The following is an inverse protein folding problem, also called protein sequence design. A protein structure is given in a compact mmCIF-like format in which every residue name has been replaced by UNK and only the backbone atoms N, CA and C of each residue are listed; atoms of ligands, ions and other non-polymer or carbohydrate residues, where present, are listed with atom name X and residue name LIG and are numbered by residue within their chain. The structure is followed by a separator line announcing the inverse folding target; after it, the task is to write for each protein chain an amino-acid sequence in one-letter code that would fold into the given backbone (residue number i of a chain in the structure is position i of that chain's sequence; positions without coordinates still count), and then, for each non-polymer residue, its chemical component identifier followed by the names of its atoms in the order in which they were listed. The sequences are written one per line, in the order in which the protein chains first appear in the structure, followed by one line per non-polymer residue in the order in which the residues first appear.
data_IF_180362879572
#
_entry.id   IF_180362879572
#
_cell.length_a   1.000
_cell.length_b   1.000
_cell.length_c   1.000
_cell.angle_alpha   90.00
_cell.angle_beta   90.00
_cell.angle_gamma   90.00
#
_symmetry.space_group_name_H-M   'P 1'
#
loop_
_entity.id
_entity.type
_entity.pdbx_description
1 polymer ?
#
# COMPACT_ATOMS: atom_id res chain seq x y z
N UNK A 1 -27.48 14.30 -20.10
CA UNK A 1 -27.96 13.58 -18.80
C UNK A 1 -26.96 13.11 -17.76
N UNK A 2 -27.06 12.89 -16.25
CA UNK A 2 -25.57 12.49 -15.89
C UNK A 2 -25.92 10.97 -15.70
N UNK A 3 -25.03 10.20 -15.64
CA UNK A 3 -25.12 9.04 -15.15
C UNK A 3 -26.05 8.45 -14.03
N UNK A 4 -27.12 7.77 -13.90
CA UNK A 4 -27.37 7.58 -12.74
C UNK A 4 -26.80 6.88 -11.75
N UNK A 5 -26.48 7.48 -10.47
CA UNK A 5 -25.70 6.88 -9.35
C UNK A 5 -26.16 6.02 -9.34
N UNK A 6 -26.74 4.64 -8.77
CA UNK A 6 -27.21 3.32 -8.61
C UNK A 6 -25.97 2.42 -10.26
N UNK A 7 -26.27 3.21 -11.00
CA UNK A 7 -25.20 2.44 -12.19
C UNK A 7 -23.34 2.77 -12.14
N UNK A 8 -23.34 4.26 -11.61
CA UNK A 8 -21.88 4.44 -11.38
C UNK A 8 -21.38 4.06 -10.28
N UNK A 9 -21.91 3.91 -8.95
CA UNK A 9 -21.75 3.46 -7.87
C UNK A 9 -20.63 1.82 -8.15
N UNK A 10 -19.37 1.56 -7.70
CA UNK A 10 -18.84 0.71 -7.41
C UNK A 10 -18.96 -0.28 -7.02
N UNK A 11 -19.53 -0.26 -5.65
CA UNK A 11 -20.33 -0.77 -4.65
C UNK A 11 -21.35 -0.88 -4.41
N UNK A 12 -22.81 -1.67 -4.55
CA UNK A 12 -24.48 -1.84 -3.89
C UNK A 12 -24.35 -0.83 -2.53
N UNK A 13 -24.05 -1.00 -2.21
CA UNK A 13 -24.30 -0.86 -0.17
C UNK A 13 -24.34 0.87 -0.06
N UNK A 14 -23.81 1.77 -0.83
CA UNK A 14 -23.64 2.86 -1.05
C UNK A 14 -24.84 3.51 -1.50
N UNK A 15 -25.78 4.49 -1.29
CA UNK A 15 -27.08 5.67 -1.43
C UNK A 15 -26.03 6.79 -1.70
N UNK A 16 -27.20 7.75 -2.58
CA UNK A 16 -26.90 8.94 -3.01
C UNK A 16 -27.29 9.67 -2.10
N UNK A 17 -28.07 9.50 -0.96
CA UNK A 17 -28.30 10.12 -0.01
C UNK A 17 -26.96 10.19 0.90
N UNK A 18 -26.62 9.05 1.89
CA UNK A 18 -25.68 9.42 2.22
C UNK A 18 -24.31 9.49 1.69
N UNK A 19 -23.95 9.09 0.14
CA UNK A 19 -22.77 9.90 -0.17
C UNK A 19 -23.03 11.87 -0.39
N UNK A 20 -24.34 12.17 -0.71
CA UNK A 20 -23.98 13.54 -0.60
C UNK A 20 -24.25 14.72 0.29
N UNK A 21 -24.89 13.73 2.04
CA UNK A 21 -24.77 14.34 3.32
C UNK A 21 -23.42 14.00 3.50
N UNK A 22 -22.60 12.99 3.17
CA UNK A 22 -21.14 12.91 3.68
C UNK A 22 -19.96 14.19 3.29
N UNK A 23 -20.07 14.35 2.24
CA UNK A 23 -19.63 15.37 1.19
C UNK A 23 -19.86 16.59 1.92
N UNK A 24 -20.92 17.23 2.36
CA UNK A 24 -21.92 18.18 2.27
C UNK A 24 -21.30 18.48 3.41
N UNK A 25 -21.25 17.37 4.73
CA UNK A 25 -21.00 17.64 6.29
C UNK A 25 -19.28 18.23 6.51
N UNK A 26 -19.12 17.00 5.72
CA UNK A 26 -17.42 17.25 5.61
C UNK A 26 -16.75 18.91 4.98
N UNK A 27 -17.59 18.99 4.42
CA UNK A 27 -17.11 20.20 3.41
C UNK A 27 -17.28 21.38 4.31
N UNK A 28 -18.76 21.56 3.82
CA UNK A 28 -19.14 22.88 4.47
C UNK A 28 -19.31 22.96 6.05
N UNK A 29 -19.14 21.73 6.65
CA UNK A 29 -19.38 21.63 8.26
C UNK A 29 -18.41 21.57 8.71
N UNK A 30 -17.55 20.79 8.80
CA UNK A 30 -16.62 19.61 9.51
C UNK A 30 -15.09 20.44 9.28
N UNK A 31 -14.77 20.72 7.97
CA UNK A 31 -13.35 21.23 7.50
C UNK A 31 -13.29 22.79 8.30
N UNK A 32 -14.17 23.45 7.87
CA UNK A 32 -14.18 25.09 8.21
C UNK A 32 -14.31 25.24 9.78
N UNK A 33 -14.92 24.28 10.61
CA UNK A 33 -14.76 24.49 12.34
C UNK A 33 -13.69 23.76 12.55
N UNK A 34 -12.81 22.83 12.06
CA UNK A 34 -11.77 22.57 12.72
C UNK A 34 -10.46 23.59 11.88
N UNK A 35 -10.60 23.88 10.80
CA UNK A 35 -9.79 25.07 10.32
C UNK A 35 -9.54 26.31 11.42
N UNK A 36 -11.13 27.01 11.80
CA UNK A 36 -11.18 27.62 12.69
C UNK A 36 -10.44 27.45 14.02
N UNK A 37 -10.87 25.72 14.63
CA UNK A 37 -9.92 25.38 15.27
C UNK A 37 -8.30 25.68 15.76
N UNK A 38 -8.28 25.10 14.54
CA UNK A 38 -6.59 25.19 14.30
C UNK A 38 -5.68 26.46 14.10
N UNK A 39 -6.57 27.45 13.62
CA UNK A 39 -5.87 28.60 13.52
C UNK A 39 -5.55 29.40 15.14
N UNK A 40 -6.25 28.64 16.10
CA UNK A 40 -6.00 29.34 17.63
C UNK A 40 -4.98 28.72 17.86
N UNK A 41 -3.88 29.30 18.07
CA UNK A 41 -2.47 29.40 18.35
C UNK A 41 -2.16 28.56 20.11
N UNK A 42 -3.28 29.06 21.09
CA UNK A 42 -3.42 28.48 22.01
C UNK A 42 -3.59 27.53 22.66
N UNK A 43 -4.23 26.83 21.51
CA UNK A 43 -4.68 25.16 21.60
C UNK A 43 -3.74 24.03 21.68
N UNK A 44 -4.02 23.28 22.70
CA UNK A 44 -3.62 22.26 23.84
C UNK A 44 -2.88 21.26 22.37
N UNK A 45 -1.58 21.26 22.86
CA UNK A 45 -0.44 20.22 21.19
C UNK A 45 -1.69 19.10 21.17
N UNK A 46 -2.08 18.61 22.63
CA UNK A 46 -2.55 17.00 22.47
C UNK A 46 -3.76 17.22 21.60
N UNK A 47 -4.40 18.46 21.64
CA UNK A 47 -6.15 18.59 21.28
C UNK A 47 -5.65 18.71 19.57
N UNK A 48 -4.51 19.77 19.30
CA UNK A 48 -3.95 19.89 18.12
C UNK A 48 -3.64 18.64 17.26
N UNK A 49 -3.16 17.67 17.80
CA UNK A 49 -2.47 16.55 17.12
C UNK A 49 -3.65 15.12 16.72
N UNK A 50 -4.48 15.22 17.88
CA UNK A 50 -5.48 14.24 17.55
C UNK A 50 -6.83 15.43 16.69
N UNK A 51 -7.05 16.69 16.67
CA UNK A 51 -7.89 17.39 15.45
C UNK A 51 -6.84 17.19 14.22
N UNK A 52 -5.74 17.10 13.93
CA UNK A 52 -5.07 16.73 12.69
C UNK A 52 -5.29 15.47 11.97
N UNK A 53 -5.27 14.86 12.88
CA UNK A 53 -4.89 13.30 12.69
C UNK A 53 -6.75 13.03 12.55
N UNK A 54 -7.72 13.38 12.75
CA UNK A 54 -9.07 13.35 12.80
C UNK A 54 -9.43 13.95 11.44
N UNK A 55 -8.50 15.07 11.31
CA UNK A 55 -8.57 15.70 9.68
C UNK A 55 -8.40 14.60 8.40
N UNK A 56 -6.72 14.45 8.73
CA UNK A 56 -6.37 13.15 8.30
C UNK A 56 -7.31 12.26 7.60
N UNK A 57 -7.84 11.70 9.01
CA UNK A 57 -8.53 10.21 8.52
C UNK A 57 -9.70 10.61 7.51
N UNK A 58 -10.55 11.92 7.81
CA UNK A 58 -11.75 12.10 6.91
C UNK A 58 -11.39 12.12 5.48
N UNK A 59 -9.98 13.34 5.33
CA UNK A 59 -9.67 13.27 4.07
C UNK A 59 -9.47 12.11 3.09
N UNK A 60 -8.50 11.33 3.72
CA UNK A 60 -8.56 10.12 3.08
C UNK A 60 -10.33 8.69 3.08
N UNK A 61 -10.94 9.15 4.14
CA UNK A 61 -12.07 8.34 3.91
C UNK A 61 -12.65 8.75 3.15
N UNK A 62 -13.18 10.23 2.61
CA UNK A 62 -13.67 10.78 1.70
C UNK A 62 -13.30 10.25 0.44
N UNK A 63 -11.67 10.78 0.24
CA UNK A 63 -11.45 9.77 -1.07
C UNK A 63 -11.64 8.10 -1.71
N UNK A 64 -12.04 7.44 -0.13
CA UNK A 64 -12.46 6.25 -0.34
C UNK A 64 -13.90 6.03 -0.74
N UNK A 65 -14.53 6.91 -0.64
CA UNK A 65 -16.09 7.26 -0.50
C UNK A 65 -15.96 7.49 -2.36
N UNK A 66 -15.61 8.34 -2.72
CA UNK A 66 -15.57 9.22 -4.22
C UNK A 66 -15.45 7.99 -4.97
N UNK A 67 -14.32 7.37 -4.35
CA UNK A 67 -13.93 5.57 -5.30
C UNK A 67 -15.96 5.35 -5.39
N UNK A 68 -15.70 4.68 -4.20
CA UNK A 68 -17.13 4.33 -3.82
C UNK A 68 -18.09 4.44 -4.87
N UNK A 69 -18.60 5.70 -5.08
CA UNK A 69 -19.56 6.42 -5.30
C UNK A 69 -19.19 6.32 -6.91
N UNK A 70 -18.33 6.01 -7.00
CA UNK A 70 -18.15 6.01 -9.07
C UNK A 70 -17.44 7.40 -9.30
N UNK A 71 -16.81 8.37 -8.68
CA UNK A 71 -16.33 9.34 -9.25
C UNK A 71 -14.81 9.23 -10.71
N UNK A 72 -14.71 9.89 -11.14
CA UNK A 72 -13.81 9.63 -12.70
C UNK A 72 -12.32 9.31 -11.80
N UNK A 73 -11.82 8.40 -11.77
CA UNK A 73 -10.52 8.20 -10.88
C UNK A 73 -9.31 9.33 -11.37
N UNK A 74 -9.43 10.32 -12.77
CA UNK A 74 -8.68 11.18 -12.58
C UNK A 74 -9.20 12.52 -11.50
N UNK A 75 -9.80 12.63 -11.37
CA UNK A 75 -10.37 13.30 -10.00
C UNK A 75 -9.95 12.73 -8.55
N UNK A 76 -9.69 11.42 -8.20
CA UNK A 76 -9.26 10.95 -7.14
C UNK A 76 -7.83 11.06 -7.29
N UNK A 77 -6.98 11.02 -8.73
CA UNK A 77 -5.54 11.63 -8.06
C UNK A 77 -4.95 12.79 -8.21
N UNK A 78 -6.22 13.85 -7.95
CA UNK A 78 -6.07 15.42 -7.43
C UNK A 78 -6.23 15.20 -6.38
N UNK A 79 -7.72 14.55 -5.56
CA UNK A 79 -7.35 14.28 -4.21
C UNK A 79 -6.61 13.44 -3.30
N UNK A 80 -5.47 13.22 -3.99
CA UNK A 80 -4.51 12.07 -3.16
C UNK A 80 -3.63 13.15 -2.81
N UNK A 81 -3.29 14.21 -3.20
CA UNK A 81 -2.44 15.25 -3.13
C UNK A 81 -2.78 16.02 -1.87
N UNK A 82 -4.05 16.05 -1.28
CA UNK A 82 -4.75 16.36 0.44
C UNK A 82 -4.82 15.71 1.19
N UNK A 83 -4.66 14.08 0.47
CA UNK A 83 -4.56 13.21 1.97
C UNK A 83 -3.18 13.56 2.36
N UNK A 84 -1.86 13.19 1.48
CA UNK A 84 -0.70 13.43 1.45
C UNK A 84 -0.47 14.21 2.76
N UNK A 85 -0.43 15.96 2.21
CA UNK A 85 -0.64 16.74 2.95
C UNK A 85 -1.68 16.80 3.98
N UNK A 86 -2.66 16.10 4.60
CA UNK A 86 -2.95 16.27 5.52
C UNK A 86 -2.36 15.41 7.17
N UNK A 87 -1.77 14.13 6.31
CA UNK A 87 -1.08 13.37 6.95
C UNK A 87 0.66 14.16 7.35
N UNK A 88 0.95 14.81 6.18
CA UNK A 88 2.26 15.25 7.18
C UNK A 88 2.40 16.23 7.62
N UNK A 89 0.85 17.25 7.94
CA UNK A 89 0.68 17.71 8.68
C UNK A 89 0.50 17.37 9.86
N UNK A 90 -0.14 16.35 10.22
CA UNK A 90 -0.30 15.74 11.50
C UNK A 90 1.15 15.11 11.67
N UNK A 91 1.91 14.74 10.91
CA UNK A 91 3.25 14.25 10.91
C UNK A 91 4.15 14.97 12.07
N UNK A 92 4.17 15.98 10.97
CA UNK A 92 4.76 17.45 11.64
C UNK A 92 4.60 17.47 13.03
N UNK A 93 3.29 18.02 13.19
CA UNK A 93 2.79 17.90 14.58
C UNK A 93 3.11 17.04 15.60
N UNK A 94 3.42 15.88 14.89
CA UNK A 94 3.48 14.52 16.20
C UNK A 94 4.89 14.49 16.29
N UNK A 95 5.45 14.83 15.73
CA UNK A 95 7.46 14.86 15.52
C UNK A 95 8.06 13.88 15.24
N UNK A 96 7.18 13.21 13.86
CA UNK A 96 7.75 12.39 13.09
C UNK A 96 8.36 12.74 11.85
N UNK A 97 8.08 14.08 11.47
CA UNK A 97 8.65 14.47 10.49
C UNK A 97 9.52 16.05 10.72
N UNK A 98 10.42 16.11 10.76
CA UNK A 98 11.24 17.43 11.34
C UNK A 98 12.82 17.55 11.42
N UNK A 99 13.25 18.49 12.04
CA UNK A 99 14.55 18.39 12.36
C UNK A 99 15.22 16.83 12.82
N UNK A 100 14.69 16.99 14.15
CA UNK A 100 14.85 15.49 14.30
C UNK A 100 13.42 14.16 14.47
N UNK A 101 13.36 13.44 13.09
CA UNK A 101 12.14 12.69 12.96
C UNK A 101 12.58 11.54 13.53
N UNK A 102 11.35 10.66 14.84
CA UNK A 102 11.31 10.03 15.40
C UNK A 102 9.70 9.47 15.62
N UNK A 103 9.83 8.11 15.39
CA UNK A 103 8.68 7.55 15.59
C UNK A 103 7.75 7.29 14.16
N UNK A 104 7.22 6.82 14.45
CA UNK A 104 5.76 6.36 13.00
C UNK A 104 4.51 6.83 13.02
N UNK A 105 3.79 7.06 11.86
CA UNK A 105 2.63 7.87 12.05
C UNK A 105 1.12 6.54 12.24
N UNK A 106 1.93 5.85 11.45
CA UNK A 106 1.35 4.26 12.06
C UNK A 106 1.87 3.03 11.92
N UNK A 107 1.28 2.18 12.83
CA UNK A 107 2.49 0.95 14.13
C UNK A 107 2.01 0.00 13.18
N UNK A 108 2.44 -0.93 12.15
CA UNK A 108 2.61 -2.09 12.11
C UNK A 108 2.08 -3.44 12.47
N UNK A 109 2.10 -3.48 14.10
CA UNK A 109 1.49 -3.86 15.32
C UNK A 109 0.00 -4.15 15.82
N UNK A 110 -0.50 -3.03 14.89
CA UNK A 110 -1.72 -2.75 15.54
C UNK A 110 -2.59 -3.26 13.48
N UNK A 111 -3.57 -3.73 13.61
CA UNK A 111 -4.06 -4.56 12.43
C UNK A 111 -4.59 -2.84 11.85
N UNK A 112 -5.55 -1.90 12.79
CA UNK A 112 -6.17 -0.79 11.94
C UNK A 112 -5.16 0.57 11.42
N UNK A 113 -4.06 0.55 11.71
CA UNK A 113 -2.85 1.26 11.54
C UNK A 113 -2.15 0.77 9.95
N UNK A 114 -1.84 -0.41 10.00
CA UNK A 114 -1.23 -1.09 9.18
C UNK A 114 -2.21 -1.39 8.09
N UNK A 115 -3.44 -1.72 8.00
CA UNK A 115 -4.33 -1.14 7.13
C UNK A 115 -4.24 0.01 6.77
N UNK A 116 -4.59 1.28 7.27
CA UNK A 116 -4.17 2.24 6.76
C UNK A 116 -2.95 2.86 6.12
N UNK A 117 -1.88 1.78 6.07
CA UNK A 117 -0.75 1.90 5.52
C UNK A 117 -0.66 1.29 4.25
N UNK A 118 -1.06 0.45 4.43
CA UNK A 118 -0.98 -0.77 2.87
C UNK A 118 -2.02 -0.02 1.72
N UNK A 119 -3.40 0.37 2.57
CA UNK A 119 -4.45 0.77 1.60
C UNK A 119 -4.07 1.68 1.19
N UNK A 120 -3.24 2.69 1.64
CA UNK A 120 -2.60 4.18 1.10
C UNK A 120 -1.63 4.21 -0.22
N UNK A 121 -0.74 3.04 0.60
CA UNK A 121 0.27 2.95 -0.81
C UNK A 121 -0.32 2.11 -2.07
N UNK A 122 -1.29 1.02 -1.53
CA UNK A 122 -1.83 0.42 -2.75
C UNK A 122 -2.52 1.39 -3.76
N UNK A 123 -3.34 2.38 -3.06
CA UNK A 123 -3.97 2.89 -3.59
C UNK A 123 -3.12 4.35 -4.45
N UNK A 124 -2.36 4.70 -3.98
CA UNK A 124 -1.34 5.60 -4.82
C UNK A 124 -0.69 4.72 -5.80
N UNK A 125 -0.30 3.65 -5.56
CA UNK A 125 -0.12 2.53 -7.02
C UNK A 125 -0.63 2.51 -8.24
N UNK A 126 -1.96 2.13 -7.84
CA UNK A 126 -3.13 2.13 -8.68
C UNK A 126 -3.31 4.06 -9.24
N UNK A 127 -3.06 4.80 -8.43
CA UNK A 127 -3.91 5.77 -9.14
C UNK A 127 -2.90 6.68 -10.19
N UNK A 128 -1.29 5.47 -9.85
CA UNK A 128 -0.16 6.06 -10.55
C UNK A 128 0.43 7.46 -10.36
N UNK A 129 0.38 7.52 -9.00
CA UNK A 129 1.43 8.84 -8.13
C UNK A 129 2.16 8.52 -7.72
N UNK A 130 3.17 7.41 -8.10
CA UNK A 130 4.20 7.10 -7.88
C UNK A 130 5.18 8.11 -6.65
N UNK A 131 5.01 9.28 -7.49
CA UNK A 131 5.41 10.97 -7.06
C UNK A 131 5.56 11.11 -5.49
N UNK A 132 4.34 10.54 -5.06
CA UNK A 132 3.78 10.74 -3.39
C UNK A 132 4.64 9.65 -2.89
N UNK A 133 5.22 8.35 -2.88
CA UNK A 133 5.41 6.90 -2.45
C UNK A 133 6.44 7.65 -1.33
N UNK A 134 7.33 8.49 -1.59
CA UNK A 134 8.40 8.87 -0.82
C UNK A 134 7.74 9.64 0.47
N UNK A 135 7.24 10.55 0.25
CA UNK A 135 6.11 11.58 1.55
C UNK A 135 5.47 10.52 2.01
N UNK A 136 4.82 9.67 1.46
CA UNK A 136 3.85 8.80 2.13
C UNK A 136 4.99 7.88 3.08
N UNK A 137 6.23 7.12 2.23
CA UNK A 137 7.00 6.04 2.92
C UNK A 137 7.64 7.21 4.27
N UNK A 138 7.58 8.32 4.38
CA UNK A 138 8.37 9.00 5.67
C UNK A 138 7.53 9.14 6.81
N UNK A 139 6.12 8.65 6.39
CA UNK A 139 5.17 8.25 7.77
C UNK A 139 5.41 7.30 8.67
N UNK A 140 6.67 5.88 8.10
CA UNK A 140 6.23 4.81 8.46
C UNK A 140 7.89 4.69 8.61
N UNK A 141 8.36 5.73 9.46
CA UNK A 141 10.29 5.57 9.60
C UNK A 141 10.66 4.26 10.21
N UNK A 142 9.36 4.21 11.51
CA UNK A 142 10.06 2.53 12.53
C UNK A 142 10.11 1.56 11.89
N UNK A 143 9.12 1.31 10.82
CA UNK A 143 9.11 0.31 10.27
C UNK A 143 9.40 -0.52 8.85
N UNK A 144 10.08 0.60 7.65
CA UNK A 144 11.12 0.58 7.14
C UNK A 144 11.69 -0.68 6.89
N UNK A 145 11.47 -1.45 6.14
CA UNK A 145 12.00 -2.93 5.76
C UNK A 145 11.48 -3.79 6.99
N UNK A 146 10.41 -4.04 7.53
CA UNK A 146 9.90 -4.80 8.71
C UNK A 146 8.78 -5.52 8.24
N UNK A 147 7.96 -5.58 7.45
CA UNK A 147 6.76 -5.87 6.96
C UNK A 147 6.98 -6.71 4.90
N UNK A 148 6.66 -7.30 4.68
CA UNK A 148 6.86 -8.16 3.40
C UNK A 148 5.59 -7.30 2.38
N UNK A 149 4.77 -7.77 2.64
CA UNK A 149 3.38 -6.77 1.93
C UNK A 149 3.85 -5.25 1.90
N UNK A 150 4.50 -4.35 2.66
CA UNK A 150 4.44 -3.06 2.57
C UNK A 150 5.77 -3.19 1.90
N UNK A 151 7.07 -4.07 1.41
CA UNK A 151 8.30 -3.85 0.96
C UNK A 151 8.12 -4.37 -0.15
N UNK A 152 7.61 -5.43 -0.54
CA UNK A 152 6.53 -5.44 -2.27
C UNK A 152 6.09 -4.63 -2.97
N UNK A 153 5.12 -3.87 -1.97
CA UNK A 153 4.35 -2.61 -2.34
C UNK A 153 5.68 -1.05 -3.22
N UNK A 154 6.85 -0.95 -1.90
CA UNK A 154 7.11 0.63 -1.95
C UNK A 154 8.53 0.04 -2.71
N UNK A 155 9.34 -1.24 -2.55
CA UNK A 155 10.43 -1.61 -3.48
C UNK A 155 10.91 -1.28 -5.09
N UNK A 156 9.60 -1.31 -5.35
CA UNK A 156 10.14 -1.10 -7.17
C UNK A 156 10.34 0.76 -7.24
N UNK A 157 10.23 1.59 -6.03
CA UNK A 157 9.53 2.57 -6.22
C UNK A 157 11.01 3.58 -4.98
N UNK A 158 11.27 3.16 -4.01
CA UNK A 158 12.51 3.39 -3.47
C UNK A 158 13.61 2.78 -3.27
N UNK A 159 14.81 3.32 -3.34
CA UNK A 159 16.03 2.76 -3.41
C UNK A 159 16.36 2.07 -2.12
N UNK A 160 17.06 1.18 -2.16
CA UNK A 160 17.84 0.68 -0.48
C UNK A 160 16.49 -0.45 0.00
N UNK A 161 15.55 -0.26 -0.54
CA UNK A 161 15.13 -1.65 0.00
C UNK A 161 15.49 -3.20 -0.26
N UNK A 162 15.32 -3.95 0.76
CA UNK A 162 15.67 -5.28 0.39
C UNK A 162 14.56 -6.59 0.61
N UNK A 163 14.92 -7.74 0.16
CA UNK A 163 13.59 -8.46 0.84
C UNK A 163 13.76 -8.70 2.44
N UNK A 164 12.58 -9.03 2.27
CA UNK A 164 11.93 -9.11 3.59
C UNK A 164 10.98 -10.14 3.50
N UNK A 165 11.13 -11.54 4.99
CA UNK A 165 10.95 -12.34 4.97
C UNK A 165 9.90 -12.88 6.40
N UNK A 166 9.21 -11.65 6.86
CA UNK A 166 8.42 -11.17 7.69
C UNK A 166 7.33 -10.24 7.56
N UNK A 167 6.13 -11.01 8.04
CA UNK A 167 5.12 -10.12 7.84
C UNK A 167 4.18 -9.77 9.40
N UNK A 168 3.08 -8.81 9.30
CA UNK A 168 2.98 -8.74 11.13
C UNK A 168 1.42 -9.36 11.00
N UNK A 169 0.91 -9.59 9.69
CA UNK A 169 -0.74 -10.07 10.06
C UNK A 169 -0.87 -11.44 8.77
N UNK A 170 -1.32 -12.55 9.20
CA UNK A 170 -1.30 -13.43 9.03
C UNK A 170 -2.30 -13.78 7.60
N UNK A 171 -3.17 -13.25 8.04
CA UNK A 171 -4.67 -13.17 6.80
C UNK A 171 -5.16 -12.34 6.26
N UNK A 172 -5.04 -11.57 5.38
CA UNK A 172 -4.93 -12.65 4.11
C UNK A 172 -3.82 -12.68 3.55
N UNK A 173 -2.60 -12.18 4.31
CA UNK A 173 -1.26 -11.49 3.51
C UNK A 173 -0.42 -13.00 3.06
N UNK A 174 -0.63 -13.65 3.96
CA UNK A 174 0.44 -15.11 3.67
C UNK A 174 0.14 -15.70 1.94
N UNK A 175 -1.29 -16.35 2.01
CA UNK A 175 -1.56 -16.36 0.47
C UNK A 175 -1.44 -15.51 -0.83
N UNK A 176 -1.24 -13.78 -0.55
CA UNK A 176 -0.78 -12.85 -0.77
C UNK A 176 0.78 -13.14 -1.45
N UNK A 177 1.53 -13.50 -0.24
CA UNK A 177 2.94 -13.46 -0.30
C UNK A 177 3.26 -15.00 -1.26
N UNK A 178 2.29 -16.13 -0.97
CA UNK A 178 2.76 -17.47 -2.05
C UNK A 178 2.13 -16.83 -2.99
N UNK A 179 1.08 -16.25 -3.26
CA UNK A 179 1.01 -15.92 -5.09
C UNK A 179 1.92 -15.13 -5.50
N UNK A 180 2.93 -14.48 -4.72
CA UNK A 180 4.06 -13.21 -4.89
C UNK A 180 5.00 -14.54 -5.56
N UNK A 181 5.35 -15.66 -4.53
CA UNK A 181 6.46 -16.44 -4.84
C UNK A 181 6.61 -17.81 -5.62
N UNK A 182 5.49 -17.84 -6.06
CA UNK A 182 5.10 -18.69 -6.96
C UNK A 182 5.69 -18.32 -8.70
N UNK A 183 6.19 -19.16 -9.32
CA UNK A 183 6.62 -19.10 -10.09
C UNK A 183 5.79 -19.91 -11.32
N UNK A 184 4.65 -20.31 -10.85
CA UNK A 184 3.20 -20.76 -12.09
C UNK A 184 2.52 -20.03 -11.80
N UNK A 185 1.81 -19.20 -13.04
CA UNK A 185 0.91 -17.88 -13.50
C UNK A 185 -0.22 -18.50 -13.13
N UNK A 186 -0.82 -19.65 -13.45
CA UNK A 186 -2.07 -20.24 -12.56
C UNK A 186 -2.31 -20.52 -11.21
N UNK A 187 -0.94 -20.90 -10.64
CA UNK A 187 -1.16 -20.96 -8.81
C UNK A 187 -1.02 -19.11 -8.39
N UNK A 188 -0.33 -18.15 -8.90
CA UNK A 188 -0.21 -17.16 -8.61
C UNK A 188 -1.59 -16.41 -8.53
N UNK A 189 -2.22 -16.75 -9.54
CA UNK A 189 -3.68 -16.12 -9.58
C UNK A 189 -4.65 -17.08 -8.64
N UNK A 190 -4.10 -18.07 -8.66
CA UNK A 190 -5.41 -19.00 -7.67
C UNK A 190 -5.04 -18.42 -6.03
N UNK A 191 -3.49 -18.43 -5.69
CA UNK A 191 -3.53 -17.96 -4.32
C UNK A 191 -3.51 -16.15 -4.12
N UNK A 192 -3.51 -15.59 -5.17
CA UNK A 192 -4.47 -14.22 -5.03
C UNK A 192 -5.86 -14.27 -4.86
N UNK A 193 -6.60 -14.92 -5.41
CA UNK A 193 -8.30 -15.09 -5.44
C UNK A 193 -8.22 -15.12 -3.74
N UNK A 194 -7.63 -16.37 -3.18
CA UNK A 194 -8.00 -16.27 -2.12
C UNK A 194 -7.19 -15.72 -0.92
N UNK A 195 -6.77 -14.98 -1.35
CA UNK A 195 -6.31 -13.65 -0.65
C UNK A 195 -7.16 -12.46 -0.48
N UNK A 196 -7.56 -12.49 -1.78
CA UNK A 196 -8.67 -11.03 -2.28
C UNK A 196 -10.75 -11.41 -1.46
N UNK A 197 -10.73 -13.29 -1.41
CA UNK A 197 -11.79 -13.60 -0.62
C UNK A 197 -12.05 -13.53 0.53
N UNK A 198 -10.45 -13.75 1.02
CA UNK A 198 -10.18 -13.63 2.96
C UNK A 198 -10.39 -12.51 3.44
N UNK A 199 -10.08 -11.51 2.86
CA UNK A 199 -9.54 -10.15 3.00
C UNK A 199 -11.12 -9.00 3.77
N UNK A 200 -11.98 -9.78 3.65
CA UNK A 200 -13.10 -8.80 3.76
C UNK A 200 -13.12 -9.47 5.54
N UNK A 201 -13.59 -10.91 5.82
CA UNK A 201 -13.62 -11.77 6.72
C UNK A 201 -12.69 -11.57 7.31
N UNK A 202 -11.20 -11.87 7.13
CA UNK A 202 -9.86 -11.21 7.63
C UNK A 202 -9.87 -10.24 8.69
N UNK A 203 -10.68 -9.28 8.51
CA UNK A 203 -10.76 -7.48 8.71
C UNK A 203 -12.15 -7.56 9.76
N UNK A 204 -12.61 -8.64 10.25
CA UNK A 204 -13.77 -8.79 10.93
C UNK A 204 -13.27 -8.23 12.85
N UNK A 205 -14.07 -7.21 13.55
CA UNK A 205 -13.90 -6.83 14.09
C UNK A 205 -12.78 -5.35 13.82
N UNK A 206 -12.57 -5.35 12.84
CA UNK A 206 -11.99 -3.84 11.97
C UNK A 206 -13.68 -2.57 12.42
N UNK A 207 -13.21 -1.18 13.02
CA UNK A 207 -13.66 -0.16 12.72
C UNK A 207 -15.10 0.01 11.39
N UNK A 208 -14.49 -0.71 10.42
CA UNK A 208 -15.17 -0.17 9.25
C UNK A 208 -15.75 -1.87 8.78
N UNK A 209 -15.48 -2.83 9.24
CA UNK A 209 -16.42 -4.10 9.07
C UNK A 209 -17.79 -3.99 9.37
N UNK A 210 -18.97 -3.97 8.56
CA UNK A 210 -20.27 -4.14 8.90
C UNK A 210 -21.04 -2.63 8.82
N UNK A 211 -20.32 -1.64 8.50
CA UNK A 211 -20.52 -0.18 8.15
C UNK A 211 -21.85 0.06 7.79
N UNK A 212 -21.38 -0.87 6.46
CA UNK A 212 -23.01 -0.56 5.29
C UNK A 212 -24.20 -1.06 6.54
N UNK A 213 -24.44 -2.04 7.38
CA UNK A 213 -24.88 -1.95 7.87
C UNK A 213 -25.78 -1.11 8.84
N UNK A 214 -25.18 0.01 9.22
CA UNK A 214 -25.45 1.24 9.82
C UNK A 214 -25.90 2.63 9.59
N UNK A 215 -26.10 2.40 8.03
CA UNK A 215 -26.30 2.91 7.26
C UNK A 215 -27.92 3.60 7.50
N UNK A 216 -28.35 4.43 8.10
CA UNK A 216 -29.60 5.30 8.62
C UNK A 216 -29.95 5.96 7.91
N UNK A 217 -31.88 5.83 7.33
CA UNK A 217 -32.85 6.36 6.90
C UNK A 217 -32.78 7.66 6.48
N UNK A 218 -31.85 8.62 7.23
CA UNK A 218 -31.57 9.76 7.17
C UNK A 218 -30.14 9.68 6.07
N UNK A 219 -29.35 8.89 6.17
CA UNK A 219 -28.30 8.57 5.31
C UNK A 219 -26.92 9.32 6.18
N UNK A 220 -26.65 8.78 7.79
CA UNK A 220 -25.78 9.04 8.16
C UNK A 220 -25.31 7.30 8.74
N UNK A 221 -23.65 7.66 8.48
CA UNK A 221 -22.68 6.18 9.18
C UNK A 221 -21.75 6.15 8.75
N UNK A 222 -21.26 5.30 8.79
CA UNK A 222 -19.22 4.73 8.41
C UNK A 222 -18.76 3.93 7.44
N UNK A 223 -20.16 4.13 6.19
CA UNK A 223 -19.25 3.44 5.31
C UNK A 223 -18.67 4.07 4.20
N UNK A 224 -17.73 3.69 4.03
CA UNK A 224 -16.93 4.07 2.82
C UNK A 224 -16.11 3.82 1.63
N UNK A 225 -16.66 2.09 1.21
CA UNK A 225 -16.34 1.24 0.75
C UNK A 225 -15.20 0.18 1.69
N UNK A 226 -15.42 -1.18 0.77
CA UNK A 226 -14.86 -2.47 1.45
C UNK A 226 -13.52 -2.37 -0.17
N UNK A 227 -12.29 -2.66 0.29
CA UNK A 227 -11.51 -1.98 -1.25
C UNK A 227 -10.09 -2.86 -0.25
N UNK A 228 -9.48 -3.69 -1.11
CA UNK A 228 -8.51 -4.68 -1.03
C UNK A 228 -7.21 -4.15 -2.09
N UNK A 229 -7.58 -2.33 -1.85
CA UNK A 229 -6.22 -1.57 -2.87
C UNK A 229 -4.57 -2.37 -2.60
N UNK A 230 -4.38 -2.42 -1.72
CA UNK A 230 -3.09 -3.12 -1.54
C UNK A 230 -2.57 -4.37 -2.30
N UNK A 231 -3.76 -5.50 -2.27
CA UNK A 231 -3.61 -6.76 -3.02
C UNK A 231 -3.60 -6.24 -4.23
N UNK A 232 -4.73 -5.40 -4.92
CA UNK A 232 -4.80 -5.04 -6.42
C UNK A 232 -3.69 -4.28 -6.89
N UNK A 233 -2.62 -3.33 -5.84
CA UNK A 233 -1.52 -2.97 -6.48
C UNK A 233 -0.38 -4.04 -6.55
N UNK A 234 -0.17 -4.96 -5.92
CA UNK A 234 0.51 -6.13 -5.93
C UNK A 234 -0.08 -7.17 -7.36
N UNK A 235 -1.33 -7.26 -7.51
CA UNK A 235 -1.33 -7.75 -8.95
C UNK A 235 -1.31 -7.29 -9.98
N UNK A 236 -1.09 -5.89 -10.07
CA UNK A 236 -1.07 -4.40 -10.93
C UNK A 236 0.93 -4.97 -11.27
N UNK A 237 1.58 -4.99 -9.68
CA UNK A 237 3.19 -4.65 -10.17
C UNK A 237 3.78 -6.10 -10.39
N UNK A 238 2.93 -7.21 -10.11
CA UNK A 238 3.19 -8.36 -10.34
C UNK A 238 3.09 -8.92 -11.35
N UNK A 239 2.01 -8.23 -12.16
CA UNK A 239 1.62 -8.79 -13.77
C UNK A 239 0.36 -10.13 -13.24
N UNK A 240 -0.06 -10.02 -11.48
CA UNK A 240 -0.80 -11.39 -11.61
C UNK A 240 -1.97 -11.16 -12.29
N UNK A 241 -2.40 -12.40 -13.27
CA UNK A 241 -3.78 -12.45 -13.93
C UNK A 241 -4.84 -12.33 -12.93
N UNK A 242 -5.62 -11.57 -12.92
CA UNK A 242 -7.11 -10.77 -12.12
C UNK A 242 -8.27 -11.49 -12.19
N UNK A 243 -8.20 -12.26 -13.38
CA UNK A 243 -9.06 -12.56 -14.47
C UNK A 243 -10.38 -13.54 -13.92
N UNK A 244 -9.70 -14.35 -12.68
CA UNK A 244 -10.96 -15.22 -11.69
C UNK A 244 -11.11 -14.66 -10.67
N UNK A 245 -11.07 -13.58 -10.21
CA UNK A 245 -11.40 -12.72 -9.17
C UNK A 245 -11.70 -11.26 -9.16
N UNK A 246 -11.32 -10.58 -10.77
CA UNK A 246 -11.47 -9.51 -11.07
C UNK A 246 -13.35 -8.94 -10.41
N UNK A 247 -13.96 -9.55 -10.31
CA UNK A 247 -15.40 -9.34 -10.09
C UNK A 247 -15.30 -9.35 -8.87
N UNK A 248 -15.05 -9.95 -7.52
CA UNK A 248 -15.19 -9.85 -6.14
C UNK A 248 -15.60 -8.43 -5.90
N UNK A 249 -16.67 -8.17 -5.03
CA UNK A 249 -16.70 -6.66 -4.13
C UNK A 249 -15.72 -6.18 -3.84
N UNK A 250 -14.33 -6.75 -3.33
CA UNK A 250 -13.82 -6.10 -2.65
C UNK A 250 -12.42 -5.78 -3.55
N UNK A 251 -12.59 -6.33 -4.66
CA UNK A 251 -11.34 -5.92 -5.49
C UNK A 251 -11.60 -4.86 -6.61
N UNK A 252 -10.75 -4.05 -5.90
CA UNK A 252 -11.09 -2.65 -7.61
C UNK A 252 -10.50 -2.92 -8.64
N UNK A 253 -10.89 -3.43 -9.97
CA UNK A 253 -10.91 -3.70 -10.94
C UNK A 253 -10.34 -2.74 -11.57
N UNK A 254 -11.64 -1.31 -11.40
CA UNK A 254 -11.56 -0.38 -12.51
C UNK A 254 -9.97 0.14 -12.11
N UNK A 255 -9.54 0.55 -11.01
CA UNK A 255 -8.52 0.81 -10.47
C UNK A 255 -7.22 0.13 -11.03
N UNK A 256 -7.12 -1.03 -11.71
CA UNK A 256 -6.66 -1.98 -11.82
C UNK A 256 -6.07 -1.74 -13.53
N UNK A 257 -7.49 -1.92 -14.27
CA UNK A 257 -7.38 -1.01 -15.14
C UNK A 257 -6.87 -0.04 -15.94
N UNK A 258 -7.22 1.02 -14.95
CA UNK A 258 -6.42 2.41 -15.15
C UNK A 258 -4.95 2.49 -15.02
N UNK A 259 -4.49 1.84 -13.98
CA UNK A 259 -2.97 1.45 -13.64
C UNK A 259 -2.18 0.91 -15.08
N UNK A 260 -2.88 -0.27 -15.22
CA UNK A 260 -2.29 -0.93 -16.64
C UNK A 260 -2.49 -0.16 -17.68
N UNK A 261 -3.77 0.51 -18.44
CA UNK A 261 -4.24 1.64 -19.08
C UNK A 261 -3.13 2.77 -19.37
N UNK A 262 -2.78 3.22 -17.96
CA UNK A 262 -2.36 4.82 -17.71
C UNK A 262 -0.98 4.83 -18.65
N UNK A 263 -1.01 6.17 -19.25
CA UNK A 263 0.13 6.66 -20.24
C UNK A 263 0.56 7.76 -19.14
N UNK A 264 2.06 7.69 -18.77
CA UNK A 264 2.57 8.81 -18.00
C UNK A 264 2.02 10.30 -18.97
N UNK A 265 1.78 10.99 -18.40
CA UNK A 265 1.40 12.50 -18.77
C UNK A 265 3.63 13.00 -19.13
N UNK A 266 3.44 13.49 -20.09
CA UNK A 266 5.03 13.52 -21.08
C UNK A 266 5.33 14.28 -19.94
N UNK A 267 4.93 15.39 -19.08
CA UNK A 267 5.70 16.01 -17.87
C UNK A 267 5.80 14.91 -16.37
N UNK A 268 5.48 14.48 -16.40
CA UNK A 268 5.51 13.22 -15.27
C UNK A 268 6.44 11.74 -15.51
N UNK A 269 7.34 12.28 -14.56
CA UNK A 269 8.46 10.82 -14.98
C UNK A 269 7.57 9.78 -15.11
N UNK A 270 7.53 8.51 -16.04
CA UNK A 270 7.34 7.17 -16.42
C UNK A 270 8.26 6.04 -14.96
N UNK A 271 7.60 5.39 -14.39
CA UNK A 271 8.32 4.63 -13.23
C UNK A 271 9.48 4.28 -14.77
N UNK A 272 10.30 3.78 -14.54
CA UNK A 272 11.99 3.07 -14.99
C UNK A 272 10.81 1.97 -15.66
N UNK A 273 10.93 2.04 -17.08
CA UNK A 273 10.53 0.92 -17.88
C UNK A 273 11.52 0.02 -16.99
N UNK A 274 10.38 -1.32 -17.28
CA UNK A 274 11.91 -2.85 -16.95
C UNK A 274 12.58 -2.89 -18.18
N UNK A 275 13.99 -2.28 -17.39
CA UNK A 275 14.84 -1.74 -18.53
C UNK A 275 16.10 -2.07 -17.65
N UNK A 276 16.70 -3.18 -17.68
CA UNK A 276 17.95 -3.38 -17.28
C UNK A 276 19.23 -2.36 -16.93
N UNK A 277 17.99 -2.15 -15.49
CA UNK A 277 19.19 -1.26 -14.32
C UNK A 277 18.39 -1.15 -13.37
N UNK A 278 18.19 -2.60 -13.16
CA UNK A 278 18.22 -2.74 -11.55
C UNK A 278 19.37 -2.76 -11.39
N UNK A 279 19.57 -2.04 -10.14
CA UNK A 279 21.15 -2.30 -9.66
C UNK A 279 21.35 -3.98 -9.57
N UNK A 280 22.22 -4.48 -9.80
CA UNK A 280 22.56 -5.65 -9.84
C UNK A 280 22.74 -6.15 -8.87
N UNK A 281 22.19 -6.66 -7.35
CA UNK A 281 22.36 -7.13 -7.13
C UNK A 281 23.34 -8.15 -7.56
N UNK A 282 24.86 -8.30 -7.22
CA UNK A 282 25.63 -9.14 -7.12
C UNK A 282 25.25 -10.48 -6.83
N UNK A 283 25.18 -11.26 -7.83
CA UNK A 283 24.75 -12.85 -7.42
C UNK A 283 25.36 -14.02 -7.61
N UNK A 284 25.68 -14.77 -7.41
CA UNK A 284 26.46 -15.92 -7.60
C UNK A 284 26.19 -17.47 -7.08
N UNK A 285 26.05 -18.58 -8.05
CA UNK A 285 25.32 -19.70 -7.68
C UNK A 285 26.62 -20.75 -7.29
N UNK A 286 26.32 -21.57 -6.33
CA UNK A 286 27.28 -22.71 -6.24
C UNK A 286 28.10 -23.35 -7.52
N UNK A 287 29.51 -23.00 -7.36
CA UNK A 287 30.34 -23.80 -8.47
C UNK A 287 30.79 -22.68 -9.14
N UNK A 288 30.11 -21.08 -9.04
CA UNK A 288 30.60 -19.92 -10.18
C UNK A 288 31.74 -19.70 -9.44
N UNK A 289 32.59 -18.82 -10.22
CA UNK A 289 33.56 -18.23 -9.70
C UNK A 289 32.79 -16.46 -8.91
N UNK A 290 33.50 -16.44 -7.77
CA UNK A 290 32.56 -15.17 -6.96
C UNK A 290 32.87 -13.68 -8.05
N UNK A 291 32.03 -12.84 -8.72
CA UNK A 291 32.13 -11.44 -8.81
C UNK A 291 32.58 -10.72 -8.46
N UNK A 292 32.97 -10.29 -6.89
CA UNK A 292 33.03 -9.67 -6.47
C UNK A 292 34.00 -9.96 -4.83
N UNK A 293 34.99 -9.47 -4.21
CA UNK A 293 35.25 -9.64 -3.03
C UNK A 293 34.48 -8.90 -2.18
N UNK A 294 33.77 -9.45 -1.29
CA UNK A 294 32.97 -8.90 -0.15
C UNK A 294 32.37 -10.05 0.77
N UNK A 295 31.23 -9.63 1.34
CA UNK A 295 30.72 -10.57 2.39
C UNK A 295 29.25 -10.73 1.35
N UNK A 296 28.77 -12.34 1.31
CA UNK A 296 27.93 -12.73 0.47
C UNK A 296 26.81 -13.91 1.60
N UNK A 297 25.70 -13.80 1.27
CA UNK A 297 24.68 -14.83 1.86
C UNK A 297 23.85 -15.66 1.24
N UNK A 298 23.36 -16.23 1.48
CA UNK A 298 22.58 -17.37 0.91
C UNK A 298 20.99 -17.46 1.87
N UNK A 299 19.88 -17.31 1.09
CA UNK A 299 18.60 -17.38 1.41
C UNK A 299 18.09 -18.56 1.74
N UNK A 300 18.28 -19.41 1.13
CA UNK A 300 17.94 -20.78 1.31
C UNK A 300 18.79 -21.64 1.77
N UNK A 301 19.71 -21.32 2.31
CA UNK A 301 20.40 -21.46 3.47
C UNK A 301 20.42 -21.10 4.90
N UNK A 302 19.14 -20.43 4.80
CA UNK A 302 18.68 -19.43 6.05
C UNK A 302 19.64 -18.31 6.50
N UNK A 303 19.78 -18.20 5.47
CA UNK A 303 20.89 -16.25 5.82
C UNK A 303 22.10 -16.68 5.70
N UNK A 304 22.89 -17.74 5.97
CA UNK A 304 24.04 -18.43 6.00
C UNK A 304 25.21 -16.81 5.23
N UNK A 305 25.80 -16.46 5.91
CA UNK A 305 26.56 -15.34 5.25
C UNK A 305 28.20 -16.17 5.38
N UNK A 306 29.27 -15.57 4.12
CA UNK A 306 30.54 -16.00 3.92
C UNK A 306 31.35 -14.75 3.81
N UNK A 307 32.62 -14.74 3.78
CA UNK A 307 33.19 -13.91 2.95
C UNK A 307 33.84 -14.54 1.92
N UNK A 308 33.96 -14.01 0.55
CA UNK A 308 34.31 -14.56 -0.07
C UNK A 308 35.72 -13.48 -0.97
N UNK A 309 36.55 -13.87 -1.98
CA UNK A 309 37.58 -13.14 -2.22
C UNK A 309 36.90 -13.35 -3.97
N UNK A 310 37.14 -12.70 -4.74
CA UNK A 310 36.78 -12.04 -6.47
C UNK A 310 37.66 -13.56 -6.58
N UNK A 311 36.89 -13.93 -7.51
CA UNK A 311 37.22 -15.26 -8.63
C UNK A 311 37.30 -16.79 -7.63
N UNK A 312 36.92 -16.91 -6.32
CA UNK A 312 36.68 -18.02 -5.37
C UNK A 312 35.47 -18.67 -5.86
N UNK A 313 35.28 -19.98 -6.22
CA UNK A 313 34.30 -20.76 -6.47
C UNK A 313 33.07 -20.84 -5.26
N UNK A 314 31.83 -20.38 -5.59
CA UNK A 314 31.01 -20.19 -4.66
C UNK A 314 30.55 -21.37 -3.83
N UNK A 315 30.10 -21.44 -2.26
CA UNK A 315 30.03 -22.50 -1.92
C UNK A 315 28.89 -23.19 -1.99
N UNK A 316 28.84 -24.59 -2.13
CA UNK A 316 27.34 -25.24 -1.98
C UNK A 316 26.49 -25.29 -0.92
N UNK A 317 25.63 -26.80 -0.82
CA UNK A 317 25.25 -26.93 -1.76
C UNK A 317 24.16 -26.32 -3.23
N UNK A 318 23.90 -26.90 -4.17
CA UNK A 318 22.78 -25.91 -5.25
C UNK A 318 21.15 -25.96 -5.19
N UNK A 319 20.76 -26.97 -4.01
CA UNK A 319 19.94 -26.71 -3.37
C UNK A 319 20.12 -26.98 -1.67
N UNK A 320 19.34 -26.03 -1.44
CA UNK A 320 18.89 -25.91 0.29
C UNK A 320 17.59 -26.18 0.82
N UNK A 321 17.25 -26.15 1.68
CA UNK A 321 16.05 -26.50 2.51
C UNK A 321 14.92 -25.68 1.86
N UNK A 322 14.64 -24.63 1.61
CA UNK A 322 14.02 -24.05 0.80
C UNK A 322 14.08 -23.47 -0.80
N UNK A 323 14.32 -24.39 -1.36
CA UNK A 323 15.13 -24.05 -2.80
C UNK A 323 16.11 -23.94 -3.07
N UNK A 324 16.49 -23.69 -4.69
CA UNK A 324 17.46 -23.19 -5.03
C UNK A 324 18.67 -22.36 -4.60
N UNK A 325 20.17 -22.41 -4.17
CA UNK A 325 20.81 -21.93 -3.68
C UNK A 325 21.41 -20.77 -4.70
N UNK A 326 21.01 -19.26 -4.33
CA UNK A 326 21.79 -18.16 -5.27
C UNK A 326 22.31 -17.37 -3.63
N UNK A 327 23.73 -17.37 -4.04
CA UNK A 327 24.47 -16.13 -3.05
C UNK A 327 24.30 -14.83 -3.25
N UNK A 328 24.16 -13.60 -2.57
CA UNK A 328 23.83 -12.33 -2.90
C UNK A 328 24.94 -11.31 -1.98
N UNK A 329 25.36 -10.47 -3.30
CA UNK A 329 26.41 -9.56 -2.25
C UNK A 329 25.83 -8.70 -1.43
N UNK A 330 26.71 -8.61 -0.31
CA UNK A 330 26.02 -8.02 1.33
C UNK A 330 27.20 -6.68 1.73
N UNK A 331 28.01 -6.54 0.61
CA UNK A 331 29.14 -5.95 1.09
C UNK A 331 30.14 -5.82 1.17
N UNK A 332 31.15 -5.54 1.36
CA UNK A 332 32.57 -5.30 1.54
C UNK A 332 33.03 -5.41 3.29
#
# INVERSE_FOLDING_TARGET
MGENFLERRRQPFLTEGFYKIWERETFEIAFPMRKQRLADPELPIDIRKSTLRGQASQIKNLLHLRYTAGEPIEKLRDDLDEVVEAWETFAKAAGVIGAKPEGSIFGFGYRSEYLSAVLLVGLTILLRREDLLPRIDALFLGFQGADAIYEELISPFIPGRGFVNAWYHDEPYTPALDAIDSDDPAEQSTLMKEAVERWYASNEGMPFHDTHKDIDDEGHGGYFGYWCFELAALCYLKDIDDGRFRNHVTYPKDLVDFARAYQAEPDRRPPPASGAAALQVLSARPGEPCPQEGMWYAIHLRGKEIRMRQGETMPGPEIGPSGAVTWYFKGL
#
